data_IF_111135329815
#
_entry.id   IF_111135329815
#
_cell.length_a   1.000
_cell.length_b   1.000
_cell.length_c   1.000
_cell.angle_alpha   90.00
_cell.angle_beta   90.00
_cell.angle_gamma   90.00
#
_symmetry.space_group_name_H-M   'P 1'
#
loop_
_entity.id
_entity.type
_entity.pdbx_description
1 polymer ?
#
# COMPACT_ATOMS: atom_id res chain seq x y z
N UNK A 1 -15.87 -13.42 -44.98
CA UNK A 1 -16.49 -12.97 -43.84
C UNK A 1 -15.50 -13.69 -42.45
N UNK A 2 -14.18 -13.56 -42.16
CA UNK A 2 -14.05 -14.50 -40.47
C UNK A 2 -13.61 -13.89 -39.94
N UNK A 3 -14.59 -13.88 -38.60
CA UNK A 3 -14.77 -13.28 -37.28
C UNK A 3 -13.44 -14.09 -36.44
N UNK A 4 -12.40 -13.40 -36.09
CA UNK A 4 -11.00 -13.72 -35.16
C UNK A 4 -12.01 -13.60 -34.20
N UNK A 5 -12.33 -14.83 -33.38
CA UNK A 5 -12.92 -14.29 -31.54
C UNK A 5 -11.19 -14.09 -31.07
N UNK A 6 -11.15 -13.28 -30.52
CA UNK A 6 -10.14 -12.74 -29.25
C UNK A 6 -10.39 -13.55 -28.08
N UNK A 7 -9.78 -14.57 -27.46
CA UNK A 7 -10.38 -15.04 -26.36
C UNK A 7 -9.54 -14.11 -25.21
N UNK A 8 -10.17 -13.39 -25.09
CA UNK A 8 -9.66 -12.30 -23.72
C UNK A 8 -9.48 -13.46 -22.58
N UNK A 9 -7.82 -14.19 -22.27
CA UNK A 9 -7.98 -15.05 -21.18
C UNK A 9 -7.24 -13.39 -20.01
N UNK A 10 -8.76 -13.45 -18.85
CA UNK A 10 -7.58 -12.50 -17.96
C UNK A 10 -6.77 -13.32 -17.53
N UNK A 11 -5.54 -12.64 -17.65
CA UNK A 11 -4.36 -13.20 -16.50
C UNK A 11 -4.69 -13.37 -15.34
N UNK A 12 -4.73 -13.93 -14.96
CA UNK A 12 -5.15 -14.00 -13.30
C UNK A 12 -3.60 -13.19 -12.73
N UNK A 13 -3.28 -11.93 -12.70
CA UNK A 13 -2.67 -11.30 -11.94
C UNK A 13 -2.56 -11.72 -10.54
N UNK A 14 -1.37 -12.35 -10.11
CA UNK A 14 -1.54 -13.04 -8.81
C UNK A 14 -0.34 -12.62 -8.74
N UNK A 15 -0.13 -11.79 -7.81
CA UNK A 15 1.22 -11.22 -6.81
C UNK A 15 2.35 -11.46 -7.46
N UNK A 16 3.01 -10.32 -7.66
CA UNK A 16 4.58 -10.56 -8.23
C UNK A 16 5.27 -9.19 -6.68
N UNK A 17 5.61 -9.90 -6.09
CA UNK A 17 6.96 -8.86 -5.51
C UNK A 17 8.09 -8.81 -6.58
N UNK A 18 8.55 -7.64 -7.07
CA UNK A 18 9.27 -6.76 -7.63
C UNK A 18 10.41 -6.30 -7.24
N UNK A 19 11.38 -6.28 -8.19
CA UNK A 19 12.32 -5.41 -7.62
C UNK A 19 11.92 -4.17 -8.51
N UNK A 20 11.36 -3.11 -7.35
CA UNK A 20 10.88 -1.82 -7.61
C UNK A 20 11.99 -0.49 -7.16
N UNK A 21 12.01 0.44 -7.75
CA UNK A 21 12.77 1.71 -7.50
C UNK A 21 12.18 2.43 -6.38
N UNK A 22 12.99 2.86 -5.36
CA UNK A 22 12.17 3.48 -4.53
C UNK A 22 12.90 4.42 -3.91
N UNK A 23 12.99 5.24 -3.60
CA UNK A 23 14.11 6.69 -3.51
C UNK A 23 15.42 6.20 -4.15
N UNK A 24 15.50 6.21 -5.60
CA UNK A 24 16.38 5.78 -6.23
C UNK A 24 17.15 4.54 -5.70
N UNK A 25 16.93 3.52 -4.81
CA UNK A 25 16.99 2.45 -4.65
C UNK A 25 16.57 0.78 -5.39
N UNK A 26 16.85 0.35 -5.71
CA UNK A 26 16.27 -1.05 -5.94
C UNK A 26 15.94 -2.22 -5.15
N UNK A 27 14.36 -2.33 -4.54
CA UNK A 27 14.32 -2.88 -3.57
C UNK A 27 13.26 -3.32 -3.61
N UNK A 28 13.00 -5.03 -3.16
CA UNK A 28 11.99 -6.11 -3.33
C UNK A 28 10.95 -5.91 -2.46
N UNK A 29 9.80 -4.88 -3.42
CA UNK A 29 8.49 -4.46 -2.87
C UNK A 29 7.23 -4.94 -3.48
N UNK A 30 6.13 -5.48 -2.77
CA UNK A 30 4.98 -6.01 -3.17
C UNK A 30 4.13 -4.48 -3.43
N UNK A 31 3.39 -4.72 -4.80
CA UNK A 31 2.67 -3.17 -5.44
C UNK A 31 1.98 -3.70 -5.95
N UNK A 32 0.50 -2.93 -5.93
CA UNK A 32 -0.71 -3.41 -5.81
C UNK A 32 -1.92 -2.16 -5.66
N UNK A 33 -2.76 -1.87 -6.87
CA UNK A 33 -3.62 -0.97 -6.87
C UNK A 33 -4.92 -1.50 -6.62
N UNK A 34 -5.30 -0.99 -5.55
CA UNK A 34 -6.63 -1.30 -5.32
C UNK A 34 -7.66 -0.24 -5.40
N UNK A 35 -9.10 -0.17 -5.25
CA UNK A 35 -10.07 0.64 -5.02
C UNK A 35 -10.54 1.15 -3.73
N UNK A 36 -11.17 2.13 -3.29
CA UNK A 36 -11.56 2.37 -2.09
C UNK A 36 -12.97 1.88 -2.69
N UNK A 37 -13.93 2.52 -1.32
CA UNK A 37 -15.38 2.57 -1.31
C UNK A 37 -15.98 3.32 -2.73
N UNK A 38 -15.23 4.70 -2.89
CA UNK A 38 -16.03 5.53 -3.57
C UNK A 38 -15.29 5.35 -5.26
N UNK A 39 -14.62 4.58 -5.35
CA UNK A 39 -14.14 3.83 -6.35
C UNK A 39 -13.13 4.41 -7.30
N UNK A 40 -12.07 5.35 -6.34
CA UNK A 40 -10.95 6.17 -6.30
C UNK A 40 -9.29 5.18 -6.25
N UNK A 41 -8.57 4.85 -7.04
CA UNK A 41 -7.82 4.10 -7.53
C UNK A 41 -6.04 4.61 -6.09
N UNK A 42 -6.10 3.75 -5.52
CA UNK A 42 -5.01 3.68 -4.85
C UNK A 42 -3.82 2.71 -4.95
N UNK A 43 -2.56 3.09 -5.01
CA UNK A 43 -1.46 1.91 -5.58
C UNK A 43 -0.75 2.24 -3.69
N UNK A 44 -0.49 0.86 -3.35
CA UNK A 44 -0.05 0.53 -1.97
C UNK A 44 1.05 -0.47 -2.34
N UNK A 45 2.34 -0.03 -1.98
CA UNK A 45 3.56 -0.46 -1.98
C UNK A 45 4.23 -0.64 -0.88
N UNK A 46 4.51 -2.36 -0.67
CA UNK A 46 4.45 -2.66 0.92
C UNK A 46 6.58 -2.61 0.78
N UNK A 47 7.39 -2.44 1.34
CA UNK A 47 8.89 -2.87 1.07
C UNK A 47 9.90 -2.90 2.17
N UNK A 48 10.94 -3.32 2.39
CA UNK A 48 11.59 -3.32 3.74
C UNK A 48 12.57 -1.72 2.93
N UNK A 49 12.74 -1.03 4.25
CA UNK A 49 12.87 0.48 4.09
C UNK A 49 14.74 0.44 4.77
N UNK A 50 15.74 0.46 3.78
CA UNK A 50 16.96 1.17 4.41
C UNK A 50 17.12 2.43 5.25
N UNK A 51 16.08 3.08 5.07
CA UNK A 51 16.27 3.98 6.00
C UNK A 51 15.60 4.19 7.31
N UNK A 52 14.60 3.03 7.71
CA UNK A 52 14.11 2.75 8.50
C UNK A 52 14.83 0.99 9.39
N UNK A 53 15.96 0.91 9.29
CA UNK A 53 16.32 -0.40 10.19
C UNK A 53 15.91 -1.59 9.18
N UNK A 54 15.41 -1.75 8.07
CA UNK A 54 14.57 -2.97 7.68
C UNK A 54 13.38 -3.24 8.08
N UNK A 55 12.81 -1.83 8.61
CA UNK A 55 11.48 -2.04 8.89
C UNK A 55 10.44 -2.09 7.61
N UNK A 56 9.64 -2.92 7.70
CA UNK A 56 8.46 -3.07 6.81
C UNK A 56 7.27 -1.43 6.46
N UNK A 57 7.85 -1.24 5.80
CA UNK A 57 6.77 0.10 5.03
C UNK A 57 5.99 -0.09 4.42
N UNK A 58 4.49 0.64 4.60
CA UNK A 58 3.89 1.15 3.67
C UNK A 58 3.74 2.08 2.84
N UNK A 59 3.57 2.41 1.55
CA UNK A 59 3.73 3.70 1.58
C UNK A 59 2.38 3.47 0.47
N UNK A 60 1.33 4.63 0.83
CA UNK A 60 0.11 4.80 0.05
C UNK A 60 0.38 6.00 -0.91
N UNK A 61 -0.13 5.66 -2.03
CA UNK A 61 0.10 6.63 -3.19
C UNK A 61 -1.32 6.45 -3.49
N UNK A 62 -1.95 8.21 -3.91
CA UNK A 62 -3.16 8.29 -4.54
C UNK A 62 -2.99 8.54 -5.69
N UNK A 63 -3.75 8.46 -6.73
CA UNK A 63 -3.63 8.73 -8.71
C UNK A 63 -3.52 10.01 -8.43
N UNK A 64 -2.22 10.24 -9.60
CA UNK A 64 -2.42 12.00 -10.17
C UNK A 64 -4.07 12.88 -9.81
N UNK A 65 -3.90 14.24 -9.72
CA UNK A 65 -5.14 14.65 -10.48
C UNK A 65 -5.26 16.04 -9.47
N UNK A 66 -5.47 15.60 -7.63
CA UNK A 66 -6.01 16.85 -7.20
C UNK A 66 -6.20 16.20 -5.62
N UNK A 67 -5.58 14.84 -5.52
CA UNK A 67 -5.54 14.33 -3.80
C UNK A 67 -4.12 14.53 -3.08
N UNK A 68 -4.29 15.60 -2.34
CA UNK A 68 -3.18 15.63 -1.32
C UNK A 68 -3.35 15.17 -0.12
N UNK A 69 -2.54 14.49 0.43
CA UNK A 69 -2.43 13.79 1.68
C UNK A 69 -2.08 14.32 3.21
N UNK A 70 -2.41 15.44 3.79
CA UNK A 70 -1.90 16.28 4.81
C UNK A 70 -1.44 15.19 5.75
N UNK A 71 0.08 15.93 6.47
CA UNK A 71 0.97 15.22 7.18
C UNK A 71 1.36 16.26 8.65
N UNK A 72 1.30 14.96 9.55
CA UNK A 72 1.14 13.76 9.54
C UNK A 72 -0.27 13.39 9.92
N UNK A 73 -0.60 12.12 9.53
CA UNK A 73 -1.59 11.34 9.85
C UNK A 73 -1.93 10.04 10.16
N UNK A 74 -2.52 9.86 10.52
CA UNK A 74 -2.72 8.23 11.09
C UNK A 74 -3.87 7.20 10.25
N UNK A 75 -2.90 6.24 9.45
CA UNK A 75 -3.10 5.12 9.29
C UNK A 75 -3.99 3.68 9.84
N UNK A 76 -5.30 4.51 9.73
CA UNK A 76 -6.07 3.02 10.75
C UNK A 76 -6.14 1.77 10.03
N UNK A 77 -5.98 0.38 11.01
CA UNK A 77 -5.99 -1.02 10.03
C UNK A 77 -7.15 -2.05 10.92
N UNK A 78 -7.73 -2.52 10.37
CA UNK A 78 -8.58 -2.88 11.23
C UNK A 78 -8.89 -4.91 10.67
N UNK A 79 -8.43 -5.58 11.28
CA UNK A 79 -9.23 -6.93 10.83
C UNK A 79 -10.18 -7.65 11.43
N UNK A 80 -11.43 -7.65 11.55
CA UNK A 80 -12.06 -8.62 12.24
C UNK A 80 -12.71 -7.65 13.46
N UNK A 81 -12.44 -8.27 14.82
CA UNK A 81 -12.35 -7.37 15.74
C UNK A 81 -11.14 -6.35 16.73
N UNK A 82 -10.00 -6.84 15.59
CA UNK A 82 -8.66 -6.17 15.76
C UNK A 82 -8.69 -4.87 15.15
N UNK A 83 -8.32 -3.38 15.66
CA UNK A 83 -7.78 -2.86 15.13
C UNK A 83 -6.15 -1.81 15.64
N UNK A 84 -5.20 -1.25 14.22
CA UNK A 84 -4.29 -0.99 14.44
C UNK A 84 -4.33 0.62 14.08
N UNK A 85 -2.93 1.43 14.78
CA UNK A 85 -2.75 2.63 14.57
C UNK A 85 -1.33 2.88 13.67
N UNK A 86 -1.22 3.00 12.71
CA UNK A 86 0.18 3.07 12.01
C UNK A 86 0.52 4.34 11.90
N UNK A 87 1.69 4.57 12.72
CA UNK A 87 2.19 6.43 12.89
C UNK A 87 2.65 6.82 11.08
N UNK A 88 2.51 7.85 10.94
CA UNK A 88 2.91 8.71 9.78
C UNK A 88 4.64 8.61 9.94
N UNK A 89 5.22 8.24 8.89
CA UNK A 89 6.80 8.04 8.61
C UNK A 89 7.36 8.96 7.23
N UNK A 90 6.33 9.97 6.63
CA UNK A 90 6.12 10.21 5.57
C UNK A 90 7.18 11.41 5.86
N UNK A 91 7.27 12.32 6.56
CA UNK A 91 8.19 13.49 6.96
C UNK A 91 9.52 13.38 7.25
N UNK A 92 9.97 12.10 7.58
CA UNK A 92 11.08 11.33 7.86
C UNK A 92 11.72 11.12 6.35
N UNK A 93 11.25 10.55 5.50
CA UNK A 93 12.24 10.69 3.86
C UNK A 93 11.48 11.77 3.35
N UNK A 94 13.23 12.34 3.04
CA UNK A 94 13.12 13.93 2.40
C UNK A 94 12.52 13.73 0.70
N UNK A 95 12.80 12.75 0.04
CA UNK A 95 11.68 12.84 -0.93
C UNK A 95 9.81 13.28 -1.07
N UNK A 96 9.45 12.48 0.02
CA UNK A 96 8.26 12.64 0.16
C UNK A 96 8.32 14.01 1.02
N UNK A 97 9.15 14.20 2.19
CA UNK A 97 8.74 15.18 2.80
C UNK A 97 8.82 16.77 1.65
N UNK A 98 9.65 16.40 0.64
CA UNK A 98 10.19 17.54 -0.62
C UNK A 98 8.76 17.58 -1.77
N UNK A 99 8.01 16.65 -1.90
CA UNK A 99 7.47 16.18 -2.70
C UNK A 99 5.90 17.75 -2.76
N UNK A 100 6.02 18.48 -2.93
CA UNK A 100 4.66 19.26 -3.94
C UNK A 100 3.43 18.86 -3.69
N UNK A 101 3.29 18.09 -4.65
CA UNK A 101 2.04 17.26 -4.63
C UNK A 101 1.48 16.34 -3.51
N UNK A 102 2.00 15.60 -2.64
CA UNK A 102 1.78 15.26 -1.29
C UNK A 102 1.17 14.15 -1.78
N UNK A 103 1.32 13.50 -2.60
CA UNK A 103 0.34 12.23 -2.81
C UNK A 103 0.36 11.07 -2.55
N UNK A 104 1.70 11.00 -1.88
CA UNK A 104 2.14 9.92 -0.62
C UNK A 104 2.14 9.91 0.49
N UNK A 105 2.23 8.43 0.82
CA UNK A 105 2.20 8.97 2.59
C UNK A 105 2.97 7.76 3.15
N UNK A 106 3.58 7.13 3.74
CA UNK A 106 4.45 6.16 4.49
C UNK A 106 3.88 5.98 5.85
N UNK A 107 3.73 4.50 6.23
CA UNK A 107 3.57 4.29 7.23
C UNK A 107 4.11 2.49 7.99
N UNK A 108 4.70 2.81 9.02
CA UNK A 108 5.40 1.80 9.85
C UNK A 108 4.40 0.36 10.28
N UNK A 109 4.33 -0.91 9.35
CA UNK A 109 3.78 -1.79 9.10
C UNK A 109 4.18 -3.15 10.13
N UNK A 110 5.03 -2.94 10.74
CA UNK A 110 5.91 -4.02 11.60
C UNK A 110 4.83 -4.60 12.93
N UNK A 111 4.67 -3.84 13.67
CA UNK A 111 3.55 -3.66 14.61
C UNK A 111 2.03 -4.79 13.84
N UNK A 112 1.38 -4.27 13.07
CA UNK A 112 0.45 -4.83 12.13
C UNK A 112 1.13 -6.45 12.06
N UNK A 113 2.34 -6.42 11.02
CA UNK A 113 2.78 -7.89 10.34
C UNK A 113 3.08 -9.17 11.82
N UNK A 114 3.38 -8.31 13.20
CA UNK A 114 3.66 -9.13 14.37
C UNK A 114 2.17 -9.51 14.82
N UNK A 115 1.59 -8.99 14.87
CA UNK A 115 -0.09 -9.10 15.88
C UNK A 115 -1.04 -9.72 15.12
N UNK A 116 -1.28 -9.90 13.77
CA UNK A 116 -1.73 -10.24 12.50
C UNK A 116 -1.84 -11.85 12.73
N UNK A 117 -3.20 -12.49 12.62
CA UNK A 117 -3.25 -13.71 12.81
C UNK A 117 -3.87 -14.35 11.14
N UNK A 118 -2.77 -15.46 10.82
CA UNK A 118 -2.52 -15.37 8.95
C UNK A 118 -2.93 -14.50 8.10
N UNK A 119 -3.51 -14.65 6.69
CA UNK A 119 -3.83 -13.87 5.92
C UNK A 119 -4.51 -13.04 5.68
N UNK A 120 -5.56 -12.59 7.02
CA UNK A 120 -6.73 -12.03 7.11
C UNK A 120 -6.80 -11.06 6.12
N UNK A 121 -8.20 -10.49 5.42
CA UNK A 121 -8.59 -9.48 4.84
C UNK A 121 -8.50 -8.22 5.54
N UNK A 122 -7.75 -7.39 5.36
CA UNK A 122 -7.53 -5.52 5.96
C UNK A 122 -8.58 -4.83 5.73
N UNK A 123 -8.89 -3.89 6.45
CA UNK A 123 -9.48 -2.81 6.15
C UNK A 123 -8.37 -1.33 6.48
N UNK A 124 -8.10 -0.91 5.53
CA UNK A 124 -7.44 0.36 5.92
C UNK A 124 -8.48 1.42 5.65
N UNK A 125 -8.05 3.19 6.36
CA UNK A 125 -8.87 3.74 6.66
C UNK A 125 -7.95 4.83 7.02
N UNK A 126 -7.92 6.13 6.37
CA UNK A 126 -7.09 7.42 6.47
C UNK A 126 -7.58 8.65 6.51
N UNK A 127 -7.87 8.88 7.62
CA UNK A 127 -8.52 10.43 8.03
C UNK A 127 -8.44 11.98 6.90
N UNK A 128 -9.27 11.93 6.36
CA UNK A 128 -9.43 13.40 5.10
C UNK A 128 -8.84 12.98 3.99
N UNK A 129 -9.09 11.48 3.32
CA UNK A 129 -8.11 10.98 2.68
C UNK A 129 -9.44 9.44 1.62
N UNK A 130 -9.55 8.58 2.78
CA UNK A 130 -10.22 7.32 2.34
C UNK A 130 -11.05 6.83 3.44
N UNK A 131 -12.05 6.77 3.53
CA UNK A 131 -12.94 6.00 4.17
C UNK A 131 -12.70 4.73 4.60
N UNK A 132 -12.52 3.63 3.68
CA UNK A 132 -12.19 2.35 3.54
C UNK A 132 -11.92 1.51 2.39
N UNK A 133 -10.53 1.28 2.54
CA UNK A 133 -9.85 0.50 1.37
C UNK A 133 -9.54 -1.06 2.06
N UNK A 134 -10.38 -1.97 0.96
CA UNK A 134 -10.29 -3.25 1.21
C UNK A 134 -9.00 -4.21 0.60
N UNK A 135 -7.82 -4.51 1.88
CA UNK A 135 -7.14 -5.13 1.55
C UNK A 135 -7.44 -6.54 1.30
N UNK A 136 -6.68 -7.14 -0.07
CA UNK A 136 -7.10 -8.84 0.19
C UNK A 136 -6.04 -9.66 1.30
N UNK A 137 -6.78 -10.71 1.15
CA UNK A 137 -5.41 -12.13 1.70
C UNK A 137 -4.59 -11.82 1.25
N UNK A 138 -4.62 -11.93 0.06
CA UNK A 138 -3.11 -12.67 -0.86
C UNK A 138 -2.15 -11.29 -0.68
N UNK A 139 -2.17 -10.34 -0.72
CA UNK A 139 -1.55 -9.03 -0.66
C UNK A 139 -0.92 -8.82 0.49
N UNK A 140 -1.99 -9.45 1.75
CA UNK A 140 -1.78 -9.59 3.48
C UNK A 140 -0.29 -10.89 3.46
N UNK A 141 -0.48 -11.71 2.69
CA UNK A 141 0.32 -12.97 2.73
C UNK A 141 1.60 -12.07 2.15
N UNK A 142 2.11 -11.29 1.31
CA UNK A 142 2.84 -10.83 0.50
C UNK A 142 3.80 -10.22 1.68
N UNK A 143 2.84 -9.23 2.21
CA UNK A 143 3.69 -8.37 3.08
C UNK A 143 4.03 -8.98 4.73
N UNK A 144 3.48 -9.85 4.70
CA UNK A 144 4.00 -11.46 5.88
C UNK A 144 4.99 -11.82 5.75
N UNK A 145 5.43 -11.90 3.52
CA UNK A 145 6.48 -12.68 3.49
C UNK A 145 7.79 -11.03 3.02
N UNK A 146 7.59 -10.30 3.21
CA UNK A 146 8.74 -9.24 3.16
C UNK A 146 9.46 -9.04 4.56
N UNK A 147 8.41 -8.96 5.53
CA UNK A 147 8.86 -8.99 7.27
C UNK A 147 9.88 -9.85 7.71
#
# INVERSE_FOLDING_TARGET
MIFLSFIFNPLKVYAEIAETEINGELINASSEFLRDLDFETWQLVAYKSPLFEDKLILRVIGYPGTLRIDHPTVLRVESGRKSWLMNDKTLLNLELANDVRQAAAEFDLDELIQNIDKNRPLRLSLSGVFSELPVPPFLVKEWRSLS
#
